data_IF_093973958238
#
_entry.id   IF_093973958238
#
_cell.length_a   1.000
_cell.length_b   1.000
_cell.length_c   1.000
_cell.angle_alpha   90.00
_cell.angle_beta   90.00
_cell.angle_gamma   90.00
#
_symmetry.space_group_name_H-M   'P 1'
#
loop_
_entity.id
_entity.type
_entity.pdbx_description
1 polymer ?
#
# COMPACT_ATOMS: atom_id res chain seq x y z
N UNK A 1 -29.46 10.84 19.60
CA UNK A 1 -28.14 11.72 19.58
C UNK A 1 -26.94 11.42 19.12
N UNK A 2 -27.00 9.95 18.99
CA UNK A 2 -25.40 9.46 17.63
C UNK A 2 -25.43 10.33 16.79
N UNK A 3 -26.75 9.57 15.83
CA UNK A 3 -26.60 10.46 14.36
C UNK A 3 -25.85 11.74 13.92
N UNK A 4 -26.59 12.51 14.62
CA UNK A 4 -26.02 14.09 14.26
C UNK A 4 -24.70 14.18 14.37
N UNK A 5 -23.90 13.37 15.62
CA UNK A 5 -22.74 13.23 16.04
C UNK A 5 -22.01 12.83 14.80
N UNK A 6 -22.45 11.52 14.34
CA UNK A 6 -21.53 10.57 13.36
C UNK A 6 -21.46 11.60 12.20
N UNK A 7 -22.75 12.13 11.91
CA UNK A 7 -22.71 13.04 10.51
C UNK A 7 -21.48 13.70 10.49
N UNK A 8 -21.76 15.04 11.27
CA UNK A 8 -20.57 16.22 11.49
C UNK A 8 -19.25 15.44 11.55
N UNK A 9 -18.98 13.97 12.01
CA UNK A 9 -17.84 13.42 12.35
C UNK A 9 -16.91 13.08 11.22
N UNK A 10 -18.50 12.67 9.61
CA UNK A 10 -18.28 11.82 8.39
C UNK A 10 -17.83 13.24 7.50
N UNK A 11 -18.32 14.27 7.44
CA UNK A 11 -18.04 15.68 6.72
C UNK A 11 -16.55 16.37 7.39
N UNK A 12 -16.29 16.19 8.51
CA UNK A 12 -14.90 16.46 9.38
C UNK A 12 -13.76 15.15 7.98
N UNK A 13 -14.25 13.97 8.44
CA UNK A 13 -13.28 12.81 7.88
C UNK A 13 -13.65 13.12 6.14
N UNK A 14 -14.59 13.33 5.81
CA UNK A 14 -14.62 13.41 3.44
C UNK A 14 -13.79 14.41 3.74
N UNK A 15 -13.30 15.40 4.04
CA UNK A 15 -12.95 16.99 3.95
C UNK A 15 -11.34 16.62 4.64
N UNK A 16 -11.29 15.82 5.63
CA UNK A 16 -9.70 15.05 5.63
C UNK A 16 -9.10 14.36 4.67
N UNK A 17 -10.03 13.38 3.99
CA UNK A 17 -9.69 12.43 2.78
C UNK A 17 -9.00 13.82 1.59
N UNK A 18 -10.24 14.46 1.10
CA UNK A 18 -9.75 15.59 0.15
C UNK A 18 -7.83 15.87 0.05
N UNK A 19 -7.54 15.68 1.34
CA UNK A 19 -6.22 16.49 1.15
C UNK A 19 -4.89 15.36 1.42
N UNK A 20 -5.67 13.77 0.81
CA UNK A 20 -5.12 12.24 0.36
C UNK A 20 -4.00 12.55 -0.62
N UNK A 21 -2.66 12.00 -0.53
CA UNK A 21 -1.98 12.57 -1.50
C UNK A 21 -1.98 11.45 -2.85
N UNK A 22 -2.33 11.97 -3.86
CA UNK A 22 -2.82 10.82 -5.08
C UNK A 22 -1.57 9.64 -5.12
N UNK A 23 -0.46 9.63 -4.57
CA UNK A 23 0.28 8.52 -4.77
C UNK A 23 0.22 7.69 -3.36
N UNK A 24 -1.01 7.93 -2.45
CA UNK A 24 -1.12 6.62 -1.39
C UNK A 24 -1.48 5.93 -1.84
N UNK A 25 -1.71 4.23 -1.49
CA UNK A 25 -2.16 2.95 -1.66
C UNK A 25 -4.05 3.10 -2.75
N UNK A 26 -3.96 2.75 -3.61
CA UNK A 26 -5.21 3.07 -3.98
C UNK A 26 -6.46 2.72 -3.66
N UNK A 27 -6.32 1.16 -2.96
CA UNK A 27 -7.62 1.25 -1.70
C UNK A 27 -7.85 2.02 -1.12
N UNK A 28 -6.95 2.78 -0.85
CA UNK A 28 -7.67 3.97 0.63
C UNK A 28 -8.45 4.99 -0.66
N UNK A 29 -8.13 5.32 -1.87
CA UNK A 29 -9.10 6.31 -2.92
C UNK A 29 -9.93 5.08 -3.07
N UNK A 30 -10.20 4.24 -3.58
CA UNK A 30 -11.54 3.70 -3.47
C UNK A 30 -12.54 3.46 -2.16
N UNK A 31 -11.69 4.02 -1.34
CA UNK A 31 -12.42 3.19 0.13
C UNK A 31 -12.84 4.89 0.30
N UNK A 32 -12.35 5.90 0.11
CA UNK A 32 -12.86 7.52 0.51
C UNK A 32 -13.73 7.18 -1.03
N UNK A 33 -13.73 7.07 -2.22
CA UNK A 33 -14.97 6.63 -3.59
C UNK A 33 -15.98 6.13 -3.04
N UNK A 34 -16.04 5.67 -2.17
CA UNK A 34 -16.82 4.10 -1.55
C UNK A 34 -17.62 5.51 -0.12
N UNK A 35 -16.83 6.15 0.68
CA UNK A 35 -17.42 6.28 1.53
C UNK A 35 -18.21 7.86 1.07
N UNK A 36 -17.62 8.61 0.42
CA UNK A 36 -18.12 9.70 0.05
C UNK A 36 -19.58 9.48 -1.48
N UNK A 37 -19.79 8.17 -1.62
CA UNK A 37 -21.18 7.66 -2.30
C UNK A 37 -22.30 7.10 -1.53
N UNK A 38 -21.93 7.36 0.29
CA UNK A 38 -22.65 6.58 0.97
C UNK A 38 -24.14 6.85 1.11
N UNK A 39 -25.31 6.67 1.14
CA UNK A 39 -26.51 7.42 0.76
C UNK A 39 -26.74 7.89 2.69
N UNK A 40 -27.44 8.87 3.00
CA UNK A 40 -27.12 9.56 3.89
C UNK A 40 -27.19 8.45 5.47
N UNK A 41 -28.50 7.58 5.40
CA UNK A 41 -29.05 6.36 6.31
C UNK A 41 -27.33 5.44 6.45
N UNK A 42 -26.61 5.60 5.78
CA UNK A 42 -25.78 4.72 5.73
C UNK A 42 -24.23 5.43 6.18
N UNK A 43 -24.03 6.35 6.48
CA UNK A 43 -22.89 7.49 6.61
C UNK A 43 -23.04 6.97 8.48
N UNK A 44 -22.74 6.15 8.76
CA UNK A 44 -21.59 5.86 10.11
C UNK A 44 -20.45 5.75 10.22
N UNK A 45 -19.92 5.83 11.36
CA UNK A 45 -18.59 5.57 11.70
C UNK A 45 -18.15 3.98 11.70
N UNK A 46 -19.20 3.42 12.12
CA UNK A 46 -19.03 1.48 11.77
C UNK A 46 -18.87 1.62 10.21
N UNK A 47 -19.30 1.88 9.28
CA UNK A 47 -19.23 1.42 7.72
C UNK A 47 -18.02 2.41 7.31
N UNK A 48 -17.29 3.35 8.16
CA UNK A 48 -16.23 3.85 7.59
C UNK A 48 -14.93 3.22 7.81
N UNK A 49 -14.91 2.77 9.31
CA UNK A 49 -14.01 1.57 9.98
C UNK A 49 -13.89 0.45 9.05
N UNK A 50 -15.04 -0.13 8.62
CA UNK A 50 -14.87 -0.74 7.53
C UNK A 50 -14.25 -1.09 6.13
N UNK A 51 -14.42 0.22 6.00
CA UNK A 51 -13.56 0.60 4.49
C UNK A 51 -12.40 0.62 4.62
N UNK A 52 -12.16 1.36 5.78
CA UNK A 52 -10.76 2.09 6.09
C UNK A 52 -9.93 0.58 6.68
N UNK A 53 -10.46 -0.40 7.15
CA UNK A 53 -9.86 -1.63 7.32
C UNK A 53 -9.40 -2.60 6.17
N UNK A 54 -10.33 -2.40 5.60
CA UNK A 54 -10.08 -2.92 4.04
C UNK A 54 -9.04 -2.23 3.18
N UNK A 55 -9.17 -0.77 3.70
CA UNK A 55 -7.83 -0.35 2.63
C UNK A 55 -6.79 -0.61 3.12
N UNK A 56 -6.54 -0.52 4.08
CA UNK A 56 -5.64 -1.02 5.26
C UNK A 56 -4.84 -2.33 4.92
N UNK A 57 -5.72 -3.14 4.62
CA UNK A 57 -4.98 -4.77 4.99
C UNK A 57 -4.75 -5.07 3.73
N UNK A 58 -5.24 -4.56 2.51
CA UNK A 58 -4.71 -4.37 1.47
C UNK A 58 -3.39 -4.18 1.16
N UNK A 59 -3.29 -2.44 1.60
CA UNK A 59 -1.83 -2.16 1.68
C UNK A 59 -0.89 -2.83 2.48
N UNK A 60 -1.41 -3.51 3.40
CA UNK A 60 -0.40 -4.22 3.97
C UNK A 60 -0.20 -5.52 3.65
N UNK A 61 -0.99 -6.48 2.99
CA UNK A 61 -0.52 -7.57 1.93
C UNK A 61 0.09 -7.31 1.03
N UNK A 62 0.10 -6.00 0.45
CA UNK A 62 0.71 -5.52 -1.24
C UNK A 62 2.52 -5.51 -0.52
N UNK A 63 2.90 -4.86 1.03
CA UNK A 63 3.59 -4.03 1.44
C UNK A 63 4.44 -5.84 1.75
N UNK A 64 3.71 -7.03 2.64
CA UNK A 64 4.42 -7.99 2.77
C UNK A 64 4.88 -8.89 1.14
N UNK A 65 3.91 -8.21 0.59
CA UNK A 65 3.99 -9.80 -0.77
C UNK A 65 5.27 -9.46 -0.97
N UNK A 66 5.91 -7.78 -1.36
CA UNK A 66 7.00 -7.46 -2.01
C UNK A 66 7.78 -7.67 -0.99
N UNK A 67 7.65 -7.48 0.03
CA UNK A 67 8.88 -7.79 1.38
C UNK A 67 9.28 -9.32 1.25
N UNK A 68 8.52 -10.62 1.05
CA UNK A 68 8.72 -11.73 0.94
C UNK A 68 9.50 -11.78 -0.24
N UNK A 69 9.02 -11.57 -1.78
CA UNK A 69 9.38 -11.90 -2.93
C UNK A 69 11.13 -11.04 -3.19
N UNK A 70 11.37 -9.65 -2.82
CA UNK A 70 12.42 -8.75 -2.91
C UNK A 70 13.86 -8.69 -1.94
N UNK A 71 13.48 -9.11 -0.47
CA UNK A 71 14.31 -9.31 -0.12
C UNK A 71 15.15 -10.97 0.44
N UNK A 72 16.29 -10.47 0.11
CA UNK A 72 16.96 -11.75 0.30
C UNK A 72 17.09 -12.61 1.22
N UNK A 73 17.20 -12.36 2.35
CA UNK A 73 16.57 -12.74 4.05
C UNK A 73 15.50 -13.88 4.07
N UNK A 74 14.83 -13.74 3.11
CA UNK A 74 13.17 -14.30 3.29
C UNK A 74 13.01 -14.91 2.24
N UNK A 75 13.77 -14.69 1.27
CA UNK A 75 13.55 -16.05 -0.12
C UNK A 75 14.73 -15.62 -1.32
N UNK A 76 15.34 -16.99 -1.85
CA UNK A 76 15.73 -17.14 -3.26
C UNK A 76 15.20 -17.18 -3.89
N UNK A 77 15.20 -16.00 -5.26
CA UNK A 77 14.61 -16.01 -6.34
C UNK A 77 14.37 -16.78 -7.42
N UNK A 78 15.34 -17.66 -7.24
CA UNK A 78 15.48 -19.12 -8.05
C UNK A 78 14.47 -20.55 -7.37
N UNK A 79 12.97 -20.19 -8.18
CA UNK A 79 11.90 -20.79 -8.22
C UNK A 79 10.42 -20.46 -7.29
N UNK A 80 11.39 -19.11 -6.39
CA UNK A 80 9.96 -18.54 -5.70
C UNK A 80 9.08 -17.85 -6.50
N UNK A 81 10.25 -16.59 -7.65
CA UNK A 81 9.66 -15.69 -8.61
C UNK A 81 9.59 -16.23 -10.13
N UNK A 82 7.67 -16.45 -10.23
CA UNK A 82 6.95 -16.94 -11.58
C UNK A 82 7.49 -15.85 -12.39
N UNK A 83 7.26 -16.47 -13.86
CA UNK A 83 6.71 -15.70 -14.95
C UNK A 83 5.74 -14.83 -15.24
N UNK A 84 4.39 -15.15 -14.20
CA UNK A 84 3.24 -14.85 -13.88
C UNK A 84 3.93 -13.63 -12.64
N UNK A 85 4.56 -13.70 -11.55
CA UNK A 85 4.87 -12.67 -11.26
C UNK A 85 5.24 -11.53 -11.15
N UNK A 86 6.59 -11.83 -12.61
CA UNK A 86 7.18 -10.48 -13.22
C UNK A 86 6.26 -9.83 -13.91
N UNK A 87 5.51 -10.45 -14.80
CA UNK A 87 4.79 -9.80 -15.77
C UNK A 87 3.61 -9.32 -15.52
N UNK A 88 2.77 -9.59 -14.05
CA UNK A 88 1.77 -9.31 -13.70
C UNK A 88 1.76 -8.78 -12.38
N UNK A 89 2.00 -10.00 -11.25
CA UNK A 89 1.73 -9.65 -10.14
C UNK A 89 2.26 -8.42 -9.23
N UNK A 90 4.14 -8.51 -9.26
CA UNK A 90 4.66 -7.45 -8.87
C UNK A 90 4.55 -6.55 -9.29
N UNK A 91 4.41 -6.27 -10.69
CA UNK A 91 4.05 -4.77 -11.35
C UNK A 91 3.01 -4.18 -10.81
N UNK A 92 1.76 -4.89 -10.55
CA UNK A 92 0.69 -4.16 -10.34
C UNK A 92 0.49 -4.20 -8.47
N UNK A 93 1.14 -4.67 -7.74
CA UNK A 93 1.35 -4.14 -6.31
C UNK A 93 2.32 -3.16 -6.57
N UNK A 94 3.23 -3.03 -7.43
CA UNK A 94 3.65 -1.48 -7.59
C UNK A 94 2.76 -0.31 -8.39
N UNK A 95 1.93 -0.54 -9.06
CA UNK A 95 1.09 -0.10 -9.36
C UNK A 95 0.24 0.60 -8.20
N UNK A 96 -0.15 -0.32 -7.63
CA UNK A 96 -1.43 -0.01 -6.37
C UNK A 96 -0.86 0.85 -5.23
N UNK A 97 0.60 0.77 -5.27
CA UNK A 97 1.31 1.27 -3.93
C UNK A 97 1.62 2.60 -4.68
N UNK A 98 1.99 2.84 -5.47
CA UNK A 98 1.68 4.28 -6.27
C UNK A 98 0.34 4.92 -6.65
N UNK A 99 -0.93 4.85 -6.07
CA UNK A 99 -2.22 5.16 -6.26
C UNK A 99 -2.72 4.95 -8.08
N UNK A 100 -2.13 3.94 -8.87
CA UNK A 100 -2.90 3.48 -10.01
C UNK A 100 -3.65 2.73 -9.56
N UNK A 101 -5.03 2.80 -10.42
CA UNK A 101 -5.84 2.07 -10.69
C UNK A 101 -5.44 0.50 -11.40
N UNK A 102 -5.78 -0.41 -11.36
CA UNK A 102 -5.61 -1.56 -11.78
C UNK A 102 -6.40 -1.69 -13.44
N UNK A 103 -6.17 -1.68 -14.52
CA UNK A 103 -6.55 -2.11 -15.93
C UNK A 103 -7.70 -2.97 -15.79
N UNK A 104 -9.11 -2.43 -15.97
CA UNK A 104 -9.81 -3.70 -16.00
C UNK A 104 -9.73 -4.68 -16.85
N UNK A 105 -8.63 -4.86 -17.86
CA UNK A 105 -8.45 -5.90 -18.92
C UNK A 105 -6.88 -6.15 -19.37
N UNK A 106 -6.42 -6.05 -18.24
CA UNK A 106 -4.62 -6.89 -18.06
C UNK A 106 -4.70 -7.84 -19.37
N UNK A 107 -3.80 -7.32 -19.40
CA UNK A 107 -2.56 -8.24 -20.70
C UNK A 107 -1.21 -8.76 -20.10
N UNK A 108 -0.24 -9.74 -20.35
CA UNK A 108 0.88 -9.46 -19.78
C UNK A 108 1.87 -8.68 -20.04
N UNK A 109 2.67 -8.24 -18.69
CA UNK A 109 3.63 -6.89 -19.10
C UNK A 109 2.88 -5.44 -18.50
N UNK A 110 2.24 -5.65 -17.47
CA UNK A 110 1.22 -4.57 -16.89
C UNK A 110 1.62 -3.49 -16.96
N UNK A 111 3.04 -2.87 -16.29
CA UNK A 111 3.46 -1.88 -15.92
C UNK A 111 4.07 -1.33 -16.89
N UNK A 112 4.50 -1.78 -18.46
CA UNK A 112 4.46 -0.93 -19.56
C UNK A 112 3.69 -0.74 -20.48
N UNK A 113 2.46 -1.13 -20.02
CA UNK A 113 0.96 -0.93 -20.86
C UNK A 113 -0.08 -0.27 -20.11
N UNK A 114 0.64 0.32 -19.12
CA UNK A 114 -0.86 0.74 -18.25
C UNK A 114 0.01 1.35 -16.68
N UNK A 115 0.91 0.99 -16.39
CA UNK A 115 1.51 1.87 -15.10
C UNK A 115 2.33 3.13 -15.20
N UNK A 116 3.06 3.32 -16.53
CA UNK A 116 4.58 3.84 -17.00
C UNK A 116 3.54 5.15 -17.24
N UNK A 117 3.78 6.09 -16.45
CA UNK A 117 3.08 7.64 -16.62
C UNK A 117 4.10 8.18 -17.43
N UNK A 118 3.66 8.87 -18.67
CA UNK A 118 4.39 10.05 -19.77
C UNK A 118 5.12 10.93 -19.14
N UNK A 119 3.88 11.86 -18.26
CA UNK A 119 4.49 12.47 -17.80
C UNK A 119 3.08 12.69 -16.44
N UNK A 120 3.24 12.88 -15.10
CA UNK A 120 2.44 13.29 -14.04
C UNK A 120 3.09 14.63 -13.07
N UNK A 121 4.38 14.33 -12.47
CA UNK A 121 5.11 15.28 -11.81
C UNK A 121 6.26 14.61 -11.97
N UNK A 122 8.07 15.30 -12.04
CA UNK A 122 9.15 14.87 -11.77
C UNK A 122 9.46 14.09 -10.81
N UNK A 123 8.79 13.99 -9.37
CA UNK A 123 9.01 12.69 -8.53
C UNK A 123 8.24 11.65 -8.82
N UNK A 124 7.45 11.78 -9.81
CA UNK A 124 6.55 10.74 -10.18
C UNK A 124 7.28 9.73 -11.07
N UNK A 125 7.85 10.41 -12.10
CA UNK A 125 9.06 9.63 -12.97
C UNK A 125 9.97 9.29 -12.88
N UNK A 126 10.34 9.89 -11.56
CA UNK A 126 11.91 9.46 -10.71
C UNK A 126 11.12 7.89 -10.08
N UNK A 127 10.11 7.89 -9.52
CA UNK A 127 9.58 6.90 -9.21
C UNK A 127 9.03 5.55 -9.91
N UNK A 128 8.33 5.81 -10.91
CA UNK A 128 8.22 4.69 -11.93
C UNK A 128 9.46 4.54 -12.75
N UNK A 129 10.58 5.26 -12.86
CA UNK A 129 11.99 4.42 -13.62
C UNK A 129 12.31 3.71 -12.28
N UNK A 130 12.25 3.85 -11.40
CA UNK A 130 12.82 3.35 -10.06
C UNK A 130 12.28 1.46 -10.30
N UNK A 131 11.12 1.67 -9.75
CA UNK A 131 10.06 0.56 -10.82
C UNK A 131 10.39 -0.19 -11.73
N UNK A 132 10.47 0.66 -12.46
CA UNK A 132 11.10 0.00 -14.08
C UNK A 132 12.42 -1.06 -14.12
N UNK A 133 13.17 -0.13 -13.48
CA UNK A 133 14.71 -0.63 -13.20
C UNK A 133 14.51 -2.17 -11.94
N UNK A 134 13.94 -2.12 -11.70
CA UNK A 134 13.49 -3.09 -10.25
C UNK A 134 13.39 -4.51 -11.32
N UNK A 135 12.37 -4.25 -11.96
CA UNK A 135 11.22 -5.31 -12.53
C UNK A 135 12.39 -5.53 -14.14
N UNK A 136 13.26 -4.65 -14.75
CA UNK A 136 13.99 -5.57 -15.92
C UNK A 136 15.36 -5.85 -14.99
N UNK A 137 15.80 -5.40 -13.73
CA UNK A 137 16.44 -6.04 -12.90
C UNK A 137 15.89 -7.52 -12.62
N UNK A 138 15.13 -7.68 -12.21
CA UNK A 138 14.11 -9.29 -11.75
C UNK A 138 14.27 -10.03 -13.61
N UNK A 139 13.77 -9.60 -14.16
CA UNK A 139 13.65 -10.05 -15.61
C UNK A 139 14.84 -10.53 -16.15
N UNK A 140 15.98 -9.83 -16.12
CA UNK A 140 17.50 -10.55 -16.67
C UNK A 140 17.84 -11.63 -15.50
N UNK A 141 17.76 -11.21 -13.92
CA UNK A 141 18.02 -11.85 -12.96
C UNK A 141 17.41 -13.38 -13.04
N UNK A 142 16.42 -13.35 -13.38
CA UNK A 142 15.38 -14.80 -13.67
C UNK A 142 15.81 -15.78 -14.56
N UNK A 143 16.91 -14.62 -15.61
CA UNK A 143 17.76 -16.28 -16.59
C UNK A 143 19.05 -16.08 -16.38
N UNK A 144 19.51 -15.40 -15.44
CA UNK A 144 21.18 -15.21 -15.01
C UNK A 144 21.57 -16.29 -13.90
N UNK A 145 22.54 -17.07 -14.03
CA UNK A 145 23.16 -18.43 -13.09
C UNK A 145 23.63 -17.36 -12.13
N UNK A 146 24.11 -16.33 -11.80
CA UNK A 146 24.87 -15.35 -10.84
C UNK A 146 23.16 -14.34 -10.59
N UNK A 147 22.53 -14.86 -10.38
CA UNK A 147 21.28 -13.85 -9.66
C UNK A 147 21.34 -13.08 -8.41
N UNK A 148 21.91 -13.23 -7.65
CA UNK A 148 22.96 -12.98 -6.55
C UNK A 148 23.22 -11.42 -6.83
N UNK A 149 24.50 -11.41 -7.54
CA UNK A 149 24.38 -9.50 -7.81
C UNK A 149 23.19 -9.22 -8.33
N UNK A 150 22.31 -9.79 -8.94
CA UNK A 150 21.30 -8.52 -9.49
C UNK A 150 20.57 -8.37 -8.35
N UNK A 151 20.23 -9.59 -7.74
CA UNK A 151 19.41 -9.16 -6.39
C UNK A 151 20.07 -8.72 -5.51
N UNK A 152 20.79 -8.42 -5.18
CA UNK A 152 21.38 -7.25 -4.44
C UNK A 152 21.22 -5.47 -5.03
N UNK A 153 21.31 -5.52 -6.30
CA UNK A 153 20.64 -4.45 -6.53
C UNK A 153 19.47 -3.78 -7.31
N UNK A 154 18.65 -5.32 -6.66
CA UNK A 154 17.29 -4.84 -6.87
C UNK A 154 17.21 -4.50 -5.15
N UNK A 155 17.73 -5.38 -4.31
CA UNK A 155 16.59 -4.81 -2.92
C UNK A 155 17.59 -3.28 -2.58
N UNK A 156 18.28 -2.56 -3.50
CA UNK A 156 19.10 -1.55 -3.46
C UNK A 156 18.04 -0.48 -3.83
N UNK A 157 17.75 -0.68 -4.54
CA UNK A 157 16.73 -0.15 -5.53
C UNK A 157 15.02 0.10 -4.77
N UNK A 158 14.73 -1.05 -4.28
CA UNK A 158 13.48 -1.98 -3.68
C UNK A 158 13.88 -0.64 -1.78
N UNK A 159 15.08 -0.43 -1.73
CA UNK A 159 15.18 0.10 -0.36
C UNK A 159 14.57 1.67 -0.91
N UNK A 160 15.55 2.03 -1.79
CA UNK A 160 15.12 3.36 -2.59
C UNK A 160 13.41 3.83 -2.63
N UNK A 161 12.87 2.80 -3.32
CA UNK A 161 11.41 2.50 -3.28
C UNK A 161 10.46 2.67 -2.10
N UNK A 162 10.85 2.15 -1.01
CA UNK A 162 10.62 2.42 0.23
C UNK A 162 10.78 3.55 0.93
N UNK A 163 11.73 3.98 0.77
CA UNK A 163 12.31 5.53 1.41
C UNK A 163 11.19 6.54 0.55
N UNK A 164 10.79 6.19 -0.94
CA UNK A 164 9.68 7.25 -1.79
C UNK A 164 8.33 6.90 -0.93
N UNK A 165 7.98 5.70 -0.81
CA UNK A 165 7.14 4.94 0.30
C UNK A 165 6.72 6.16 1.25
N UNK A 166 7.71 6.31 1.92
CA UNK A 166 8.17 7.03 3.37
C UNK A 166 7.97 8.60 3.38
N UNK A 167 7.76 9.16 2.15
CA UNK A 167 7.97 10.63 1.66
C UNK A 167 7.12 11.16 3.10
N UNK A 168 7.51 12.48 3.47
CA UNK A 168 6.99 13.53 4.32
C UNK A 168 5.69 13.54 4.43
N UNK A 169 5.19 13.82 3.05
CA UNK A 169 3.49 14.06 2.69
C UNK A 169 2.56 13.16 2.94
N UNK A 170 3.63 11.55 2.90
CA UNK A 170 2.42 10.57 3.54
C UNK A 170 2.73 9.88 4.87
N UNK A 171 3.60 10.37 5.67
CA UNK A 171 3.63 10.60 7.14
C UNK A 171 2.68 11.64 7.77
N UNK A 172 2.78 12.64 6.92
CA UNK A 172 2.10 13.80 7.51
C UNK A 172 0.39 13.24 7.41
N UNK A 173 0.17 13.33 6.68
CA UNK A 173 -1.40 12.72 6.48
C UNK A 173 -1.57 11.42 7.45
N UNK A 174 -1.09 10.50 7.59
CA UNK A 174 -1.09 9.14 8.23
C UNK A 174 -0.88 10.06 9.65
N UNK A 175 0.16 10.87 10.23
CA UNK A 175 0.15 11.49 11.63
C UNK A 175 -1.31 12.37 11.53
N UNK A 176 -1.82 12.87 10.31
CA UNK A 176 -2.92 13.67 11.05
C UNK A 176 -4.36 12.72 10.96
N UNK A 177 -4.23 11.98 10.37
CA UNK A 177 -5.43 10.84 10.42
C UNK A 177 -5.16 9.83 11.80
N UNK A 178 -4.29 9.81 12.16
CA UNK A 178 -4.03 9.22 13.76
C UNK A 178 -4.32 9.84 14.99
N UNK A 179 -4.15 11.38 14.83
CA UNK A 179 -4.76 12.40 15.38
C UNK A 179 -6.13 12.70 15.57
N UNK A 180 -6.04 13.20 14.32
CA UNK A 180 -7.48 13.87 14.06
C UNK A 180 -8.21 12.92 13.80
N UNK A 181 -8.91 11.31 13.81
CA UNK A 181 -9.54 10.27 13.28
C UNK A 181 -9.63 8.98 14.11
N UNK A 182 -8.33 8.57 15.70
CA UNK A 182 -8.09 7.47 15.90
C UNK A 182 -9.24 6.73 16.12
N UNK A 183 -10.78 6.91 15.82
CA UNK A 183 -11.45 6.08 16.12
C UNK A 183 -11.48 5.00 14.73
N UNK A 184 -10.88 5.19 13.69
CA UNK A 184 -11.12 4.77 12.30
C UNK A 184 -10.25 3.58 12.02
N UNK A 185 -8.91 3.86 12.73
CA UNK A 185 -7.78 2.79 13.17
C UNK A 185 -8.23 1.59 14.01
N UNK A 186 -8.91 0.97 13.44
CA UNK A 186 -8.48 -0.69 13.97
C UNK A 186 -7.30 -1.16 14.49
N UNK A 187 -7.04 -2.58 15.25
CA UNK A 187 -6.26 -2.81 16.10
C UNK A 187 -5.29 -3.55 14.41
N UNK A 188 -3.40 -3.55 14.56
CA UNK A 188 -2.51 -3.49 14.30
C UNK A 188 -2.01 -4.94 13.86
N UNK A 189 -0.63 -4.89 13.09
CA UNK A 189 -0.63 -6.29 12.33
C UNK A 189 -0.63 -7.47 12.99
N UNK A 190 -0.64 -8.79 12.78
CA UNK A 190 -0.92 -10.31 13.57
C UNK A 190 0.69 -10.08 13.85
N UNK A 191 1.28 -10.84 14.81
CA UNK A 191 2.45 -11.15 14.97
C UNK A 191 3.42 -11.73 13.87
N UNK A 192 2.86 -12.64 12.97
CA UNK A 192 3.56 -12.93 11.36
C UNK A 192 3.85 -11.82 10.86
N UNK A 193 2.61 -10.56 10.67
CA UNK A 193 3.35 -9.54 10.00
C UNK A 193 4.41 -8.72 10.16
N UNK A 194 4.74 -9.03 11.25
CA UNK A 194 5.72 -8.13 12.37
C UNK A 194 7.01 -8.36 12.36
N UNK A 195 6.88 -10.34 12.16
CA UNK A 195 8.07 -11.18 11.79
C UNK A 195 8.70 -10.59 10.71
N UNK A 196 7.42 -10.74 9.15
CA UNK A 196 7.73 -10.25 7.82
C UNK A 196 8.19 -8.70 7.27
N UNK A 197 7.90 -7.72 8.31
CA UNK A 197 7.86 -6.55 7.78
C UNK A 197 9.34 -5.90 8.19
N UNK A 198 9.56 -6.54 9.93
CA UNK A 198 10.14 -5.81 10.83
C UNK A 198 9.65 -4.90 11.43
N UNK A 199 10.67 -4.62 12.84
CA UNK A 199 9.53 -3.92 13.52
C UNK A 199 10.05 -2.51 13.36
N UNK A 200 10.65 -1.89 12.81
CA UNK A 200 10.78 -0.46 12.30
C UNK A 200 9.96 0.02 11.09
N UNK A 201 9.20 -1.19 10.17
CA UNK A 201 8.59 -0.70 9.41
C UNK A 201 7.14 -0.97 9.88
N UNK A 202 6.70 -2.45 10.46
CA UNK A 202 5.88 -2.04 11.73
C UNK A 202 5.72 -1.05 12.22
N UNK A 203 6.20 0.10 12.57
CA UNK A 203 6.63 1.37 13.72
C UNK A 203 6.07 2.29 12.58
N UNK A 204 6.38 2.19 11.45
CA UNK A 204 5.95 3.24 10.21
C UNK A 204 4.28 2.84 9.81
N UNK A 205 4.17 1.56 10.37
CA UNK A 205 2.30 1.26 10.25
C UNK A 205 1.83 1.25 11.29
N UNK A 206 2.51 1.63 12.52
CA UNK A 206 1.68 1.41 13.92
C UNK A 206 1.06 2.36 14.71
N UNK A 207 -0.40 2.22 15.01
CA UNK A 207 -1.26 2.24 15.86
C UNK A 207 -0.80 1.83 17.04
N UNK A 208 -0.79 2.36 18.22
CA UNK A 208 -0.68 1.43 19.26
C UNK A 208 -2.38 0.76 19.51
N UNK A 209 -1.74 -0.68 20.48
CA UNK A 209 -2.71 -1.13 20.97
C UNK A 209 -3.23 -1.29 21.92
N UNK A 210 -4.82 -1.13 22.64
CA UNK A 210 -5.44 -2.42 23.72
C UNK A 210 -6.72 -2.11 23.33
N UNK A 211 -7.51 -3.12 23.85
CA UNK A 211 -8.66 -3.20 24.09
C UNK A 211 -9.10 -3.51 22.15
N UNK A 212 -9.06 -5.47 22.88
CA UNK A 212 -10.33 -6.08 21.67
C UNK A 212 -9.64 -7.69 21.43
N UNK A 213 -9.62 -8.36 22.82
CA UNK A 213 -9.28 -9.42 23.37
C UNK A 213 -9.90 -9.60 24.39
N UNK A 214 -11.11 -9.13 24.98
CA UNK A 214 -11.97 -9.38 25.87
C UNK A 214 -13.12 -9.99 24.93
N UNK A 215 -13.13 -11.10 25.52
CA UNK A 215 -14.73 -12.06 25.05
C UNK A 215 -15.50 -11.50 25.83
N UNK A 216 -16.57 -10.26 25.07
CA UNK A 216 -18.35 -10.36 25.89
C UNK A 216 -19.27 -10.94 24.34
N UNK A 217 -19.48 -12.18 24.28
CA UNK A 217 -20.41 -12.81 24.26
C UNK A 217 -20.81 -13.88 25.42
#
# INVERSE_FOLDING_TARGET
MDAERDYKRFDELMNFWKTMPLEIHVSWHEAFEKASTLPEGKRSLSALRRLFAKARNRESIDLCDLEWKLNPGLSSWYGVIGQEDLERKIPLIFGRLLGMKEPDNSTDNVWQSYFMPLATTRQMVSVCALVNDILQLMHVGRHFLGYEAVQVSVEELYGKFKTCLRMNRFRAWRQKLRLDFPELLGKHPTREMRATLGEEFCGWVEVQDDWLWSEEV
#
